data_IF_069961606057
#
_entry.id   IF_069961606057
#
_cell.length_a   1.000
_cell.length_b   1.000
_cell.length_c   1.000
_cell.angle_alpha   90.00
_cell.angle_beta   90.00
_cell.angle_gamma   90.00
#
_symmetry.space_group_name_H-M   'P 1'
#
loop_
_entity.id
_entity.type
_entity.pdbx_description
1 polymer ?
#
# COMPACT_ATOMS: atom_id res chain seq x y z
N UNK A 1 15.08 -49.39 -14.95
CA UNK A 1 15.21 -48.53 -13.90
C UNK A 1 15.34 -47.12 -14.56
N UNK A 2 16.11 -46.92 -15.53
CA UNK A 2 16.35 -45.45 -15.99
C UNK A 2 14.96 -44.74 -16.84
N UNK A 3 13.64 -45.86 -16.62
CA UNK A 3 12.30 -45.14 -17.52
C UNK A 3 11.59 -44.45 -15.81
N UNK A 4 11.89 -45.02 -14.97
CA UNK A 4 11.10 -45.06 -13.60
C UNK A 4 11.72 -43.64 -13.36
N UNK A 5 12.52 -43.15 -13.36
CA UNK A 5 13.75 -41.53 -12.88
C UNK A 5 13.20 -40.77 -13.39
N UNK A 6 12.69 -40.69 -14.89
CA UNK A 6 12.45 -40.05 -16.18
C UNK A 6 10.93 -39.77 -15.44
N UNK A 7 10.26 -40.57 -15.45
CA UNK A 7 9.01 -40.03 -14.88
C UNK A 7 8.63 -39.71 -13.71
N UNK A 8 9.37 -39.97 -12.38
CA UNK A 8 9.40 -39.47 -10.98
C UNK A 8 9.85 -38.16 -11.36
N UNK A 9 10.79 -37.54 -12.53
CA UNK A 9 11.51 -36.32 -13.07
C UNK A 9 10.14 -35.44 -13.20
N UNK A 10 9.85 -36.11 -14.23
CA UNK A 10 8.31 -35.66 -14.77
C UNK A 10 7.00 -35.03 -14.06
N UNK A 11 7.12 -36.34 -12.92
CA UNK A 11 5.61 -35.87 -11.86
C UNK A 11 6.29 -34.52 -10.89
N UNK A 12 7.56 -34.30 -10.33
CA UNK A 12 8.46 -33.43 -10.00
C UNK A 12 8.45 -32.38 -10.53
N UNK A 13 8.66 -32.18 -12.02
CA UNK A 13 8.88 -30.72 -12.65
C UNK A 13 7.18 -30.58 -12.89
N UNK A 14 6.50 -31.57 -13.42
CA UNK A 14 4.82 -31.28 -12.94
C UNK A 14 4.39 -30.53 -11.83
N UNK A 15 4.60 -30.89 -10.51
CA UNK A 15 4.54 -29.92 -9.40
C UNK A 15 5.51 -28.53 -9.47
N UNK A 16 5.83 -28.04 -9.91
CA UNK A 16 6.61 -26.97 -10.30
C UNK A 16 5.88 -26.10 -11.15
N UNK A 17 4.90 -26.48 -11.81
CA UNK A 17 3.85 -25.92 -12.91
C UNK A 17 2.16 -25.45 -12.25
N UNK A 18 2.11 -25.77 -11.04
CA UNK A 18 1.22 -25.47 -10.34
C UNK A 18 0.90 -24.05 -9.94
N UNK A 19 0.40 -23.23 -10.80
CA UNK A 19 -0.17 -21.74 -10.41
C UNK A 19 -0.59 -21.98 -8.33
N UNK A 20 0.10 -21.58 -7.65
CA UNK A 20 -0.14 -21.71 -6.30
C UNK A 20 -1.29 -20.53 -6.26
N UNK A 21 -2.25 -20.94 -5.86
CA UNK A 21 -3.21 -20.33 -5.93
C UNK A 21 -3.84 -20.82 -4.85
N UNK A 22 -3.68 -20.55 -3.52
CA UNK A 22 -4.52 -20.73 -1.46
C UNK A 22 -5.71 -19.59 -1.64
N UNK A 23 -6.43 -20.44 -0.95
CA UNK A 23 -7.72 -19.48 -0.45
C UNK A 23 -7.76 -20.01 0.50
N UNK A 24 -7.66 -19.64 1.66
CA UNK A 24 -7.93 -19.48 3.21
C UNK A 24 -8.74 -18.96 3.61
N UNK A 25 -9.62 -19.60 4.23
CA UNK A 25 -10.14 -18.80 5.67
C UNK A 25 -9.46 -18.05 6.96
N UNK A 26 -9.46 -16.81 7.13
CA UNK A 26 -8.74 -16.37 7.95
C UNK A 26 -9.95 -15.79 9.35
N UNK A 27 -9.23 -16.22 10.54
CA UNK A 27 -9.87 -15.71 11.75
C UNK A 27 -9.83 -14.06 12.28
N UNK A 28 -8.60 -13.72 11.48
CA UNK A 28 -8.19 -12.26 11.98
C UNK A 28 -8.58 -11.26 10.18
N UNK A 29 -9.16 -10.30 10.61
CA UNK A 29 -8.91 -8.84 10.25
C UNK A 29 -8.35 -7.64 10.53
N UNK A 30 -7.47 -6.79 10.44
CA UNK A 30 -7.60 -6.22 10.95
C UNK A 30 -8.44 -4.61 11.03
N UNK A 31 -8.19 -3.77 12.12
CA UNK A 31 -9.36 -2.51 12.42
C UNK A 31 -9.11 -1.47 11.37
N UNK A 32 -8.20 -1.75 10.96
CA UNK A 32 -7.61 0.00 10.21
C UNK A 32 -6.50 -0.88 9.27
N UNK A 33 -6.32 -0.05 7.84
CA UNK A 33 -4.97 -0.01 7.06
C UNK A 33 -5.26 -1.04 5.58
N UNK A 34 -6.82 -1.14 5.55
CA UNK A 34 -7.35 -1.97 4.51
C UNK A 34 -8.11 -0.62 3.42
N UNK A 35 -8.08 -1.00 2.48
CA UNK A 35 -8.53 0.25 1.23
C UNK A 35 -10.32 -0.88 1.25
N UNK A 36 -10.91 0.78 1.03
CA UNK A 36 -12.87 -0.16 1.19
C UNK A 36 -13.10 0.44 -0.60
N UNK A 37 -13.75 -0.61 -1.17
CA UNK A 37 -14.57 -0.47 -2.17
C UNK A 37 -15.47 -0.81 -1.95
N UNK A 38 -16.80 0.30 -1.88
CA UNK A 38 -18.01 0.12 -2.01
C UNK A 38 -18.98 0.60 -3.35
N UNK A 39 -19.69 -0.26 -3.34
CA UNK A 39 -20.58 0.12 -4.54
C UNK A 39 -22.40 -0.47 -3.96
N UNK A 40 -23.26 0.28 -4.51
CA UNK A 40 -24.69 0.02 -4.59
C UNK A 40 -25.30 -1.58 -3.18
N UNK A 41 -24.28 -2.59 -3.76
CA UNK A 41 -24.70 -4.20 -2.89
C UNK A 41 -23.21 -4.09 -2.09
N UNK A 42 -22.31 -3.75 -2.37
CA UNK A 42 -21.28 -4.47 -1.73
C UNK A 42 -20.63 -3.43 -0.91
N UNK A 43 -19.66 -3.86 0.13
CA UNK A 43 -19.19 -3.22 0.71
C UNK A 43 -17.38 -4.22 1.05
N UNK A 44 -16.47 -3.81 0.13
CA UNK A 44 -15.27 -5.02 0.24
C UNK A 44 -14.46 -4.18 0.81
N UNK A 45 -13.75 -4.38 2.27
CA UNK A 45 -12.59 -4.10 2.63
C UNK A 45 -11.50 -5.51 2.10
N UNK A 46 -10.18 -4.83 2.37
CA UNK A 46 -8.96 -5.59 1.54
C UNK A 46 -7.82 -5.00 1.43
N UNK A 47 -6.35 -5.82 2.09
CA UNK A 47 -5.26 -5.63 2.09
C UNK A 47 -4.25 -6.26 1.71
N UNK A 48 -3.22 -5.50 0.86
CA UNK A 48 -2.24 -6.20 0.51
C UNK A 48 -1.20 -6.52 1.75
N UNK A 49 -1.00 -7.80 1.64
CA UNK A 49 -0.16 -8.02 2.66
C UNK A 49 1.53 -8.32 2.36
N UNK A 50 1.33 -9.06 0.61
CA UNK A 50 2.85 -8.46 -0.02
C UNK A 50 2.61 -8.52 -1.37
N UNK A 51 3.48 -8.17 -1.69
CA UNK A 51 3.76 -8.74 -3.71
C UNK A 51 5.61 -8.99 -4.05
N UNK A 52 5.59 -9.93 -4.56
CA UNK A 52 7.24 -10.28 -4.90
C UNK A 52 7.11 -10.59 -6.18
N UNK A 53 8.24 -10.56 -7.05
CA UNK A 53 8.38 -11.15 -8.81
C UNK A 53 7.45 -12.12 -9.06
N UNK A 54 7.30 -13.33 -8.17
CA UNK A 54 6.48 -14.59 -7.99
C UNK A 54 4.78 -14.54 -7.77
N UNK A 55 4.86 -13.94 -6.74
CA UNK A 55 3.82 -14.28 -5.78
C UNK A 55 2.82 -12.92 -5.22
N UNK A 56 1.61 -12.80 -5.09
CA UNK A 56 1.52 -11.86 -4.07
C UNK A 56 0.22 -12.40 -3.18
N UNK A 57 -0.09 -11.73 -2.08
CA UNK A 57 -0.90 -12.13 -1.02
C UNK A 57 -2.06 -11.16 -0.33
N UNK A 58 -2.86 -11.06 -0.08
CA UNK A 58 -4.17 -10.57 0.02
C UNK A 58 -4.75 -11.14 1.43
N UNK A 59 -5.68 -10.10 2.11
CA UNK A 59 -6.75 -10.25 3.09
C UNK A 59 -7.88 -9.74 2.64
N UNK A 60 -8.86 -10.42 2.37
CA UNK A 60 -10.23 -9.72 1.90
C UNK A 60 -11.57 -10.10 2.94
N UNK A 61 -12.11 -8.93 3.09
CA UNK A 61 -13.59 -9.41 3.64
C UNK A 61 -14.66 -8.61 2.75
N UNK A 62 -15.90 -9.12 2.59
CA UNK A 62 -17.02 -8.16 2.00
C UNK A 62 -18.02 -8.62 3.30
N UNK A 63 -19.07 -7.30 2.98
CA UNK A 63 -20.73 -7.43 2.89
C UNK A 63 -21.38 -6.96 1.81
N UNK A 64 -22.09 -7.68 2.20
CA UNK A 64 -23.44 -7.25 1.06
C UNK A 64 -24.77 -6.70 1.53
N UNK A 65 -24.81 -5.73 1.32
CA UNK A 65 -26.37 -5.09 1.93
C UNK A 65 -27.65 -5.76 1.46
N UNK A 66 -28.46 -6.53 2.39
CA UNK A 66 -29.28 -7.15 1.77
C UNK A 66 -30.58 -7.24 2.58
N UNK A 67 -32.03 -7.58 1.84
CA UNK A 67 -33.55 -7.10 1.88
C UNK A 67 -34.00 -8.58 1.83
N UNK A 68 -33.56 -9.51 1.22
CA UNK A 68 -34.87 -10.28 0.83
C UNK A 68 -34.38 -12.18 1.70
N UNK A 69 -34.80 -12.16 2.44
CA UNK A 69 -34.39 -13.39 3.55
C UNK A 69 -34.24 -15.00 2.95
N UNK A 70 -34.98 -14.90 1.84
CA UNK A 70 -35.45 -16.85 0.56
C UNK A 70 -33.92 -16.70 -0.21
N UNK A 71 -33.34 -15.60 -0.33
CA UNK A 71 -32.28 -15.72 -1.46
C UNK A 71 -30.98 -16.66 -1.34
N UNK A 72 -30.27 -17.60 -1.45
CA UNK A 72 -28.97 -17.90 -1.03
C UNK A 72 -28.05 -17.11 -2.11
N UNK A 73 -27.65 -16.22 -1.63
CA UNK A 73 -26.09 -15.29 -1.94
C UNK A 73 -25.02 -16.48 -1.70
N UNK A 74 -24.23 -16.67 -2.73
CA UNK A 74 -22.77 -16.64 -2.76
C UNK A 74 -22.16 -15.58 -3.09
N UNK A 75 -20.55 -15.86 -2.81
CA UNK A 75 -19.63 -14.77 -3.41
C UNK A 75 -18.86 -15.26 -4.12
N UNK A 76 -18.46 -14.88 -5.03
CA UNK A 76 -17.78 -15.61 -6.42
C UNK A 76 -16.57 -15.46 -6.16
N UNK A 77 -15.55 -15.49 -6.09
CA UNK A 77 -14.35 -15.32 -5.98
C UNK A 77 -13.41 -16.06 -7.15
N UNK A 78 -13.04 -14.99 -8.53
CA UNK A 78 -12.48 -15.17 -10.03
C UNK A 78 -10.44 -15.06 -9.67
N UNK A 79 -10.13 -15.68 -10.34
CA UNK A 79 -8.57 -15.34 -10.11
C UNK A 79 -8.36 -15.65 -11.75
N UNK A 80 -7.49 -14.91 -12.38
CA UNK A 80 -7.24 -15.30 -13.69
C UNK A 80 -5.41 -15.24 -13.70
N UNK A 81 -4.94 -15.81 -14.15
CA UNK A 81 -3.52 -16.08 -14.22
C UNK A 81 -2.99 -15.90 -16.03
N UNK A 82 -2.21 -15.86 -16.67
CA UNK A 82 -1.81 -16.14 -17.99
C UNK A 82 -2.48 -17.62 -18.74
N UNK A 83 -2.53 -18.69 -18.11
CA UNK A 83 -2.61 -19.83 -18.11
C UNK A 83 -3.93 -20.20 -18.15
N UNK A 84 -4.99 -19.89 -17.04
CA UNK A 84 -6.24 -20.23 -16.47
C UNK A 84 -6.69 -19.56 -15.77
N UNK A 85 -8.47 -19.53 -15.37
CA UNK A 85 -8.91 -19.19 -14.62
C UNK A 85 -9.79 -19.83 -13.67
N UNK A 86 -9.12 -19.30 -12.40
CA UNK A 86 -10.00 -20.08 -11.36
C UNK A 86 -11.24 -19.62 -10.83
N UNK A 87 -11.80 -20.28 -10.32
CA UNK A 87 -13.48 -19.56 -9.76
C UNK A 87 -13.59 -20.62 -8.52
N UNK A 88 -13.81 -20.12 -7.39
CA UNK A 88 -14.54 -20.73 -6.29
C UNK A 88 -15.77 -19.71 -5.32
N UNK A 89 -17.03 -19.99 -5.13
CA UNK A 89 -18.16 -20.03 -4.38
C UNK A 89 -17.44 -19.88 -3.10
N UNK A 90 -17.40 -18.84 -2.56
CA UNK A 90 -17.73 -18.39 -0.89
C UNK A 90 -18.51 -18.02 -0.56
N UNK A 91 -18.64 -18.87 0.88
CA UNK A 91 -20.54 -18.55 1.40
C UNK A 91 -20.20 -17.53 2.41
N UNK A 92 -21.47 -16.88 2.76
CA UNK A 92 -20.99 -16.10 3.69
C UNK A 92 -21.60 -16.47 4.87
N UNK A 93 -21.72 -16.22 6.00
CA UNK A 93 -22.06 -16.00 7.03
C UNK A 93 -23.49 -14.97 7.25
N UNK A 94 -24.67 -15.57 7.70
CA UNK A 94 -25.52 -14.40 7.93
C UNK A 94 -25.23 -13.98 9.52
N UNK A 95 -24.98 -12.48 10.05
CA UNK A 95 -25.04 -11.93 10.48
C UNK A 95 -26.10 -11.09 11.44
N UNK A 96 -27.15 -10.68 10.30
CA UNK A 96 -28.19 -9.79 10.82
C UNK A 96 -29.58 -10.28 9.57
N UNK A 97 -30.79 -10.27 9.74
CA UNK A 97 -31.56 -10.00 8.80
C UNK A 97 -31.18 -9.17 7.38
N UNK A 98 -30.16 -8.50 7.49
CA UNK A 98 -29.89 -6.98 6.81
C UNK A 98 -28.58 -7.46 5.80
N UNK A 99 -27.95 -8.16 6.28
CA UNK A 99 -26.79 -8.40 5.92
C UNK A 99 -26.21 -9.87 5.50
N UNK A 100 -25.02 -9.89 4.73
CA UNK A 100 -24.69 -11.20 4.28
C UNK A 100 -22.72 -11.18 4.40
N UNK A 101 -22.20 -11.38 5.37
CA UNK A 101 -20.87 -11.07 5.73
C UNK A 101 -20.02 -12.44 4.96
N UNK A 102 -19.13 -12.04 4.45
CA UNK A 102 -18.27 -12.72 3.75
C UNK A 102 -16.82 -13.07 4.85
N UNK A 103 -16.71 -13.67 5.48
CA UNK A 103 -15.45 -14.37 6.78
C UNK A 103 -14.33 -14.00 5.83
N UNK A 104 -13.04 -13.33 6.18
CA UNK A 104 -12.09 -12.92 6.06
C UNK A 104 -11.30 -14.13 5.53
N UNK A 105 -10.78 -14.07 4.01
CA UNK A 105 -9.99 -14.63 3.32
C UNK A 105 -9.20 -14.43 2.93
N UNK A 106 -7.92 -15.15 3.34
CA UNK A 106 -6.39 -14.79 2.92
C UNK A 106 -6.26 -15.54 1.28
N UNK A 107 -5.96 -15.34 0.48
CA UNK A 107 -5.53 -15.30 -0.79
C UNK A 107 -4.14 -14.90 -0.87
N UNK A 108 -3.49 -16.18 -1.15
CA UNK A 108 -1.67 -16.04 -1.96
C UNK A 108 -2.29 -16.52 -3.75
N UNK A 109 -1.77 -15.81 -4.89
CA UNK A 109 -1.40 -16.10 -5.51
C UNK A 109 -0.13 -15.69 -7.04
N UNK A 110 -0.38 -15.96 -8.21
CA UNK A 110 1.11 -15.35 -8.41
C UNK A 110 0.85 -13.93 -8.80
N UNK A 111 2.17 -13.12 -9.12
CA UNK A 111 1.87 -12.16 -8.84
C UNK A 111 1.50 -10.97 -10.19
N UNK A 112 1.15 -12.09 -11.46
CA UNK A 112 0.83 -11.51 -12.31
C UNK A 112 -0.62 -11.53 -12.42
N UNK A 113 -1.19 -12.38 -11.56
CA UNK A 113 -2.68 -13.09 -11.97
C UNK A 113 -4.06 -11.73 -11.46
N UNK A 114 -5.19 -11.89 -11.99
CA UNK A 114 -5.63 -10.92 -11.43
C UNK A 114 -6.88 -11.16 -10.64
N UNK A 115 -7.42 -10.62 -9.60
CA UNK A 115 -8.15 -11.07 -9.12
C UNK A 115 -9.53 -10.36 -9.08
N UNK A 116 -11.00 -10.88 -8.90
CA UNK A 116 -12.03 -10.24 -8.72
C UNK A 116 -13.11 -10.53 -7.63
N UNK A 117 -13.72 -10.05 -6.80
CA UNK A 117 -15.05 -10.36 -6.28
C UNK A 117 -16.36 -10.09 -6.91
N UNK A 118 -17.06 -11.22 -7.35
CA UNK A 118 -18.49 -11.01 -7.88
C UNK A 118 -18.31 -10.01 -9.33
N UNK A 119 -17.11 -10.06 -9.90
CA UNK A 119 -16.85 -9.89 -11.03
C UNK A 119 -16.73 -7.91 -10.90
N UNK A 120 -15.89 -7.45 -9.78
CA UNK A 120 -15.05 -6.63 -8.91
C UNK A 120 -13.96 -6.76 -9.49
N UNK A 121 -13.47 -6.06 -10.20
CA UNK A 121 -11.47 -6.27 -10.09
C UNK A 121 -10.97 -5.44 -8.99
N UNK A 122 -10.53 -6.50 -8.37
CA UNK A 122 -9.55 -5.88 -6.81
C UNK A 122 -8.76 -5.59 -7.05
N UNK A 123 -7.77 -5.74 -7.79
CA UNK A 123 -6.22 -4.96 -7.83
C UNK A 123 -6.54 -3.40 -8.04
N UNK A 124 -7.51 -2.96 -9.31
CA UNK A 124 -7.60 -1.17 -9.00
C UNK A 124 -7.81 -0.62 -8.21
N UNK A 125 -7.67 -1.69 -6.50
CA UNK A 125 -7.84 -0.67 -5.40
C UNK A 125 -6.91 -0.86 -4.16
N UNK A 126 -5.56 -1.78 -4.83
CA UNK A 126 -4.76 -2.34 -3.90
C UNK A 126 -3.47 -1.29 -4.32
N UNK A 127 -3.35 -1.02 -5.40
CA UNK A 127 -2.38 0.31 -5.79
C UNK A 127 -3.04 1.02 -4.91
N UNK A 128 -2.13 1.31 -3.37
CA UNK A 128 -2.25 2.75 -2.90
C UNK A 128 -2.24 3.84 -4.03
N UNK A 129 -3.24 4.61 -4.34
CA UNK A 129 -3.37 5.12 -5.31
C UNK A 129 -2.28 6.49 -6.02
N UNK A 130 -1.90 6.78 -4.57
CA UNK A 130 -1.03 7.77 -4.16
C UNK A 130 0.76 7.59 -4.11
N UNK A 131 0.40 5.85 -4.03
CA UNK A 131 1.90 5.33 -3.60
C UNK A 131 2.59 5.76 -5.08
N UNK A 132 3.41 7.07 -4.84
CA UNK A 132 4.80 6.87 -6.03
C UNK A 132 5.68 7.02 -5.82
N UNK A 133 6.63 6.24 -6.90
CA UNK A 133 8.37 6.39 -6.40
C UNK A 133 8.95 7.86 -6.21
N UNK A 134 9.86 8.07 -5.62
CA UNK A 134 10.62 9.38 -5.40
C UNK A 134 10.77 10.43 -7.08
N UNK A 135 11.19 8.96 -8.25
CA UNK A 135 10.92 10.11 -9.49
C UNK A 135 10.10 9.85 -9.89
N UNK A 136 8.26 9.55 -9.62
CA UNK A 136 7.16 9.93 -10.02
C UNK A 136 6.71 10.95 -9.43
N UNK A 137 6.81 10.87 -7.75
CA UNK A 137 7.02 12.20 -7.16
C UNK A 137 7.73 13.51 -7.87
N UNK A 138 8.39 13.49 -8.05
CA UNK A 138 9.37 14.91 -8.23
C UNK A 138 8.63 15.46 -9.56
N UNK A 139 8.27 14.65 -10.63
CA UNK A 139 7.61 15.44 -11.82
C UNK A 139 6.85 16.89 -11.51
N UNK A 140 5.76 16.08 -9.73
CA UNK A 140 4.79 16.77 -10.22
C UNK A 140 4.72 17.69 -8.65
N UNK A 141 6.32 17.80 -8.18
CA UNK A 141 6.48 18.78 -7.24
C UNK A 141 6.73 20.20 -7.57
N UNK A 142 6.46 21.09 -6.70
CA UNK A 142 6.92 22.70 -6.93
C UNK A 142 8.48 23.25 -6.58
N UNK A 143 9.25 23.56 -6.82
CA UNK A 143 10.27 24.30 -5.85
C UNK A 143 10.02 25.01 -4.79
N UNK A 144 10.77 24.98 -4.14
CA UNK A 144 10.37 25.88 -2.47
C UNK A 144 9.07 25.83 -1.99
N UNK A 145 8.88 24.66 -1.66
CA UNK A 145 7.55 23.74 -0.80
C UNK A 145 8.15 22.58 -0.64
N UNK A 146 7.33 22.40 1.12
CA UNK A 146 7.68 21.58 1.69
C UNK A 146 6.48 20.29 1.29
N UNK A 147 6.91 19.28 1.17
CA UNK A 147 5.85 17.81 1.02
C UNK A 147 6.32 17.13 1.91
N UNK A 148 5.01 16.11 2.45
CA UNK A 148 5.49 14.99 3.39
C UNK A 148 5.04 13.67 2.94
N UNK A 149 5.81 12.15 2.86
CA UNK A 149 5.15 11.28 2.56
C UNK A 149 5.18 10.24 3.50
N UNK A 150 4.50 9.44 3.80
CA UNK A 150 4.86 7.97 4.47
C UNK A 150 5.28 6.92 3.59
N UNK A 151 6.03 6.25 4.31
CA UNK A 151 6.63 5.05 3.39
C UNK A 151 5.57 3.94 3.33
N UNK A 152 5.56 3.30 2.13
CA UNK A 152 4.66 1.86 2.62
C UNK A 152 5.31 0.72 2.26
N UNK A 153 6.49 1.30 0.85
CA UNK A 153 7.45 0.14 0.54
C UNK A 153 8.50 0.34 0.34
N UNK A 154 9.78 -0.28 -0.12
CA UNK A 154 10.92 0.21 -0.26
C UNK A 154 11.18 1.41 -0.74
N UNK A 155 10.16 1.49 -2.00
CA UNK A 155 10.71 2.90 -2.96
C UNK A 155 9.04 3.41 -3.09
N UNK A 156 8.41 2.86 -2.46
CA UNK A 156 6.85 3.79 -2.55
C UNK A 156 6.40 4.55 -1.14
N UNK A 157 5.57 5.68 -1.91
CA UNK A 157 5.03 7.15 -0.69
C UNK A 157 4.25 7.47 -0.64
N UNK A 158 3.33 7.68 -0.23
CA UNK A 158 1.98 8.42 0.11
C UNK A 158 2.27 10.01 0.71
N UNK A 159 1.34 10.74 0.12
CA UNK A 159 1.44 12.00 -0.11
C UNK A 159 0.38 11.95 1.82
N UNK A 160 1.18 12.60 2.41
CA UNK A 160 0.47 13.14 3.96
C UNK A 160 -0.01 14.67 4.25
N UNK A 161 -1.24 14.49 4.42
CA UNK A 161 -1.65 15.96 4.54
C UNK A 161 -2.03 16.58 6.14
N UNK A 162 -2.21 15.34 6.96
CA UNK A 162 -2.46 15.02 8.44
C UNK A 162 -2.35 14.02 8.69
N UNK A 163 -1.11 13.84 9.63
CA UNK A 163 -0.13 12.85 10.49
C UNK A 163 -0.44 12.26 11.85
N UNK A 164 -0.51 11.49 11.81
CA UNK A 164 -1.12 10.16 12.85
C UNK A 164 -0.09 10.37 13.86
N UNK A 165 -0.45 10.38 15.47
CA UNK A 165 0.77 9.98 16.51
C UNK A 165 1.79 8.84 15.93
N UNK A 166 3.05 9.13 16.47
CA UNK A 166 3.87 7.61 15.67
C UNK A 166 4.17 6.90 14.50
N UNK A 167 3.53 8.32 13.47
CA UNK A 167 3.65 8.10 11.98
C UNK A 167 4.99 8.29 11.70
N UNK A 168 5.99 7.16 10.88
CA UNK A 168 7.06 7.55 10.00
C UNK A 168 6.62 8.55 9.14
N UNK A 169 7.46 9.51 9.30
CA UNK A 169 7.54 10.86 8.69
C UNK A 169 8.82 11.10 7.49
N UNK A 170 8.07 11.29 6.42
CA UNK A 170 9.71 11.99 5.31
C UNK A 170 9.02 13.25 4.99
N UNK A 171 10.06 14.14 4.48
CA UNK A 171 10.23 15.29 4.26
C UNK A 171 10.97 15.38 2.88
N UNK A 172 10.36 15.98 1.51
CA UNK A 172 10.46 16.11 0.43
C UNK A 172 10.65 17.56 0.47
N UNK A 173 11.86 18.48 -0.14
CA UNK A 173 11.87 19.67 -0.03
C UNK A 173 12.46 19.96 -1.60
N UNK A 174 12.31 20.24 -2.97
CA UNK A 174 12.46 20.46 -4.09
C UNK A 174 13.45 22.05 -3.67
N UNK A 175 14.91 22.77 -4.54
CA UNK A 175 15.34 23.59 -4.26
C UNK A 175 16.41 23.43 -4.84
N UNK A 176 17.36 24.62 -5.90
CA UNK A 176 17.74 24.76 -6.63
C UNK A 176 19.58 25.63 -6.35
N UNK A 177 20.05 24.79 -5.42
CA UNK A 177 21.03 25.34 -4.74
C UNK A 177 22.43 26.07 -5.63
N UNK A 178 22.87 26.61 -5.60
CA UNK A 178 24.07 27.60 -6.31
C UNK A 178 25.50 27.58 -5.25
N UNK A 179 25.45 27.53 -3.99
CA UNK A 179 26.91 27.47 -3.32
C UNK A 179 26.84 26.34 -2.43
N UNK A 180 25.91 25.58 -1.61
CA UNK A 180 26.15 24.66 -1.15
C UNK A 180 25.47 23.16 -1.79
N UNK A 181 25.70 21.81 -2.12
CA UNK A 181 24.70 20.86 -1.48
C UNK A 181 24.41 20.47 -0.28
N UNK A 182 24.28 21.32 0.86
CA UNK A 182 23.60 20.90 1.68
C UNK A 182 22.89 21.95 2.42
N UNK A 183 21.53 21.53 3.13
CA UNK A 183 20.71 21.88 3.97
C UNK A 183 20.83 21.66 5.44
N UNK A 184 20.39 22.72 5.88
CA UNK A 184 20.36 22.41 7.18
C UNK A 184 18.30 21.98 7.53
N UNK A 185 18.20 21.11 8.10
CA UNK A 185 16.56 21.01 8.53
C UNK A 185 16.49 21.10 10.04
N UNK A 186 16.32 21.87 10.42
CA UNK A 186 15.54 22.11 12.06
C UNK A 186 14.21 22.06 11.65
N UNK A 187 13.69 21.25 13.22
CA UNK A 187 12.10 20.72 13.49
C UNK A 187 12.03 20.99 14.67
N UNK A 188 11.02 21.77 15.43
CA UNK A 188 11.28 22.23 16.73
C UNK A 188 10.23 22.42 17.07
N UNK A 189 9.48 21.95 18.15
CA UNK A 189 8.00 21.95 18.94
C UNK A 189 8.32 22.88 20.31
N UNK A 190 9.13 23.67 20.93
CA UNK A 190 9.70 24.15 22.09
C UNK A 190 10.02 23.30 22.36
N UNK A 191 9.89 21.96 22.93
CA UNK A 191 10.70 20.90 23.80
C UNK A 191 11.40 20.07 23.37
N UNK A 192 11.54 19.83 22.24
CA UNK A 192 12.38 18.81 21.13
C UNK A 192 12.86 19.45 19.84
N UNK A 193 13.90 19.54 19.67
CA UNK A 193 14.77 20.04 18.49
C UNK A 193 15.31 18.50 17.84
N UNK A 194 15.17 18.44 16.44
CA UNK A 194 15.77 18.14 16.07
C UNK A 194 16.87 18.78 14.32
N UNK A 195 17.82 18.48 14.49
CA UNK A 195 19.07 19.10 13.93
C UNK A 195 19.32 18.33 12.82
N UNK A 196 19.26 18.40 11.11
CA UNK A 196 19.41 17.38 10.45
C UNK A 196 20.54 18.05 9.15
N UNK A 197 21.52 17.44 8.80
CA UNK A 197 22.42 18.24 7.59
C UNK A 197 22.50 17.39 6.06
N UNK A 198 21.49 17.17 5.66
CA UNK A 198 20.95 16.39 4.03
C UNK A 198 21.93 17.04 3.21
N UNK A 199 22.14 16.13 2.45
CA UNK A 199 22.69 16.59 1.13
C UNK A 199 21.37 16.76 -0.26
N UNK A 200 21.75 17.73 -1.36
CA UNK A 200 20.72 17.62 -1.99
C UNK A 200 21.13 17.01 -2.90
N UNK A 201 20.13 16.05 -3.62
CA UNK A 201 20.32 14.87 -4.48
C UNK A 201 19.77 15.27 -5.64
N UNK A 202 20.04 14.77 -6.88
CA UNK A 202 19.28 15.07 -7.95
C UNK A 202 18.82 14.18 -8.71
N UNK A 203 17.28 13.73 -9.35
CA UNK A 203 16.95 12.72 -9.95
C UNK A 203 15.69 13.81 -10.72
N UNK A 204 15.84 13.02 -12.09
CA UNK A 204 14.67 13.61 -12.85
C UNK A 204 15.28 14.95 -13.42
N UNK A 205 16.22 16.07 -13.50
CA UNK A 205 16.45 16.96 -13.43
C UNK A 205 16.05 18.33 -12.24
N UNK A 206 15.64 17.66 -11.56
CA UNK A 206 14.91 18.38 -10.16
C UNK A 206 16.69 18.31 -8.72
N UNK A 207 16.69 18.70 -8.25
CA UNK A 207 17.40 18.89 -7.13
C UNK A 207 15.98 18.98 -6.02
N UNK A 208 16.84 17.73 -4.87
CA UNK A 208 15.89 17.92 -3.88
C UNK A 208 16.35 17.43 -2.80
N UNK A 209 15.90 17.89 -1.86
CA UNK A 209 16.15 16.82 -0.15
C UNK A 209 15.18 15.84 0.38
N UNK A 210 15.10 14.71 0.62
CA UNK A 210 14.15 13.72 0.68
C UNK A 210 14.92 12.83 1.95
N UNK A 211 14.53 13.09 3.50
CA UNK A 211 14.87 13.00 4.74
C UNK A 211 13.79 12.35 5.51
N UNK A 212 14.20 10.76 6.42
CA UNK A 212 13.54 10.59 7.32
C UNK A 212 13.29 11.35 8.51
N UNK A 213 12.26 11.87 9.02
CA UNK A 213 12.31 12.56 9.86
C UNK A 213 12.53 12.00 11.13
N UNK A 214 11.55 10.83 11.45
CA UNK A 214 11.12 9.77 12.06
C UNK A 214 9.99 9.86 12.54
N UNK A 215 9.52 9.55 13.69
CA UNK A 215 8.23 9.29 14.66
C UNK A 215 7.91 10.49 15.77
N UNK A 216 6.97 11.57 15.14
CA UNK A 216 6.58 12.57 15.72
C UNK A 216 5.37 12.49 16.80
N UNK A 217 5.21 13.32 18.01
CA UNK A 217 4.34 12.83 19.11
C UNK A 217 3.51 14.02 18.97
N UNK A 218 2.16 13.98 19.39
CA UNK A 218 1.31 14.81 18.89
C UNK A 218 2.14 16.68 19.38
N UNK A 219 1.94 17.19 19.24
CA UNK A 219 2.38 18.42 18.97
C UNK A 219 2.55 19.30 17.60
N UNK A 220 2.26 20.51 17.76
CA UNK A 220 2.83 21.90 16.36
C UNK A 220 4.14 21.53 16.62
N UNK A 221 4.80 21.36 15.34
CA UNK A 221 6.21 21.45 14.47
C UNK A 221 6.12 22.38 13.52
N UNK A 222 7.53 23.30 14.13
CA UNK A 222 8.17 24.24 12.80
C UNK A 222 9.13 24.01 12.01
N UNK A 223 8.99 23.77 11.00
CA UNK A 223 10.36 23.01 9.91
C UNK A 223 10.50 23.61 9.49
N UNK A 224 12.32 24.23 9.92
CA UNK A 224 12.83 25.06 9.36
C UNK A 224 14.23 24.72 8.17
N UNK A 225 13.81 24.77 6.71
CA UNK A 225 14.89 24.71 6.15
C UNK A 225 15.75 25.44 5.52
N UNK A 226 16.76 25.59 5.55
CA UNK A 226 18.52 26.74 5.18
C UNK A 226 19.06 25.96 4.32
N UNK A 227 19.39 26.82 3.16
CA UNK A 227 20.75 26.76 1.96
C UNK A 227 20.79 27.88 1.63
N UNK A 228 22.13 27.89 0.89
CA UNK A 228 22.43 29.15 -0.05
C UNK A 228 22.09 30.60 0.56
N UNK A 229 22.06 30.62 2.07
CA UNK A 229 21.46 31.93 2.86
C UNK A 229 19.93 32.10 2.68
N UNK A 230 19.02 31.57 1.85
CA UNK A 230 18.11 31.25 2.11
C UNK A 230 17.22 30.28 3.29
N UNK A 231 16.30 30.38 3.30
CA UNK A 231 15.56 29.76 4.70
C UNK A 231 13.80 29.97 4.41
N UNK A 232 13.49 28.46 4.33
CA UNK A 232 11.95 28.08 4.43
C UNK A 232 11.54 27.78 5.38
N UNK A 233 10.17 28.15 6.01
CA UNK A 233 9.69 27.55 7.54
C UNK A 233 8.42 27.02 6.75
N UNK A 234 8.23 26.07 7.77
CA UNK A 234 6.42 25.41 7.29
C UNK A 234 6.25 24.87 8.50
N UNK A 235 4.73 25.16 8.98
CA UNK A 235 4.05 24.59 10.28
C UNK A 235 3.28 23.20 9.73
N UNK A 236 3.43 22.57 11.04
CA UNK A 236 2.92 21.20 10.76
C UNK A 236 2.07 20.91 12.29
N UNK A 237 0.82 19.90 12.13
CA UNK A 237 0.38 19.72 13.33
C UNK A 237 -0.11 18.15 13.30
N UNK A 238 1.04 17.61 14.42
CA UNK A 238 0.47 16.13 14.82
C UNK A 238 -1.06 16.05 15.77
N UNK A 239 -1.60 14.97 15.07
CA UNK A 239 -2.89 14.61 16.03
C UNK A 239 -2.67 13.22 16.60
#
# INVERSE_FOLDING_TARGET
MKKIIIGLLFTLLSINLFANILIHESSFFPENGFNVINNDNFHIEIIKLYEDNNSKAFLIRADKIYFDPDYKFVFKLKIITENETYEKNLYPDRTDKKSLKLSPQLIIMPSKAKIYLNDIPLEKYYAFPDAKSLSEILKDIKIHTFYFYKKVSEDKYIPVKNFEKNEEVYLLFAGNPKFTNKAIININNGKMNILTYPEFKILSGKSYVFQKIGKLTESKYIITLKYDKRSYSYEITIK
#
